data_IF_679073038345
#
_entry.id   IF_679073038345
#
_cell.length_a   1.000
_cell.length_b   1.000
_cell.length_c   1.000
_cell.angle_alpha   90.00
_cell.angle_beta   90.00
_cell.angle_gamma   90.00
#
_symmetry.space_group_name_H-M   'P 1'
#
loop_
_entity.id
_entity.type
_entity.pdbx_description
1 polymer ?
#
# COMPACT_ATOMS: atom_id res chain seq x y z
N UNK A 1 15.45 7.78 8.63
CA UNK A 1 14.20 7.94 8.94
C UNK A 1 12.86 6.67 7.95
N UNK A 2 11.87 7.06 9.26
CA UNK A 2 11.17 5.80 8.48
C UNK A 2 10.42 5.78 7.42
N UNK A 3 10.07 4.76 6.95
CA UNK A 3 9.70 4.57 5.62
C UNK A 3 8.66 3.42 5.26
N UNK A 4 7.96 3.62 5.03
CA UNK A 4 6.40 2.43 4.82
C UNK A 4 7.02 1.37 3.77
N UNK A 5 6.39 0.77 4.00
CA UNK A 5 6.72 -0.86 3.01
C UNK A 5 5.42 -0.45 2.34
N UNK A 6 5.28 -1.28 0.88
CA UNK A 6 4.42 -1.41 0.03
C UNK A 6 4.88 -2.84 -0.14
N UNK A 7 3.91 -4.03 -0.59
CA UNK A 7 3.98 -5.05 -0.90
C UNK A 7 2.86 -5.47 -2.07
N UNK A 8 3.27 -5.24 -3.20
CA UNK A 8 2.26 -6.50 -4.26
C UNK A 8 2.48 -7.84 -3.73
N UNK A 9 1.12 -8.48 -3.05
CA UNK A 9 1.17 -9.53 -2.47
C UNK A 9 0.41 -10.53 -3.66
N UNK A 10 -0.09 -10.14 -5.23
CA UNK A 10 -0.07 -11.13 -6.20
C UNK A 10 1.51 -11.47 -7.07
N UNK A 11 2.35 -9.90 -6.85
CA UNK A 11 3.72 -10.61 -7.38
C UNK A 11 4.88 -10.90 -6.55
N UNK A 12 4.56 -10.38 -5.55
CA UNK A 12 5.70 -10.28 -4.65
C UNK A 12 7.03 -9.49 -4.02
N UNK A 13 6.72 -8.33 -4.97
CA UNK A 13 7.37 -7.04 -5.26
C UNK A 13 7.14 -6.50 -3.80
N UNK A 14 8.60 -5.57 -3.52
CA UNK A 14 7.96 -4.70 -2.52
C UNK A 14 8.91 -3.28 -3.33
N UNK A 15 8.25 -2.36 -2.80
CA UNK A 15 8.29 -1.20 -2.08
C UNK A 15 8.49 0.12 -1.21
N UNK A 16 9.53 1.02 -1.20
CA UNK A 16 9.21 1.72 -0.56
C UNK A 16 9.20 3.39 -0.12
N UNK A 17 8.51 3.94 0.74
CA UNK A 17 8.01 5.28 0.37
C UNK A 17 8.19 6.25 1.55
N UNK A 18 8.56 7.09 1.68
CA UNK A 18 8.57 8.04 2.50
C UNK A 18 7.02 8.58 3.77
N UNK A 19 5.80 8.20 2.62
CA UNK A 19 4.50 8.02 3.55
C UNK A 19 4.18 7.06 2.68
N UNK A 20 2.74 5.94 3.33
CA UNK A 20 1.72 5.37 3.21
C UNK A 20 0.38 6.19 2.30
N UNK A 21 0.75 7.62 2.05
CA UNK A 21 -0.26 8.00 1.86
C UNK A 21 0.36 7.77 -0.26
N UNK A 22 1.52 8.06 0.11
CA UNK A 22 2.29 8.39 -1.71
C UNK A 22 2.79 6.85 -2.19
N UNK A 23 2.79 5.66 -1.33
CA UNK A 23 2.28 4.29 -1.49
C UNK A 23 1.20 4.27 -1.96
N UNK A 24 0.20 4.54 -1.64
CA UNK A 24 -1.02 4.28 -1.94
C UNK A 24 -1.58 4.95 -3.31
N UNK A 25 -1.32 5.98 -3.26
CA UNK A 25 -0.95 6.95 -5.05
C UNK A 25 -0.25 6.24 -6.09
N UNK A 26 0.94 5.50 -5.60
CA UNK A 26 1.53 4.62 -6.62
C UNK A 26 0.92 3.83 -7.29
N UNK A 27 0.27 2.83 -5.97
CA UNK A 27 -0.70 1.72 -6.93
C UNK A 27 -1.74 1.82 -7.72
N UNK A 28 -2.53 3.08 -6.87
CA UNK A 28 -3.42 4.01 -8.16
C UNK A 28 -3.22 3.98 -9.18
N UNK A 29 -1.81 4.63 -9.32
CA UNK A 29 -1.53 4.99 -10.83
C UNK A 29 -1.07 3.79 -11.40
N UNK A 30 -0.39 2.91 -10.97
CA UNK A 30 0.15 1.68 -11.41
C UNK A 30 -1.27 0.53 -12.14
N UNK A 31 -2.40 0.84 -11.44
CA UNK A 31 -3.30 -0.07 -11.62
C UNK A 31 -4.48 0.52 -12.33
N UNK A 32 -4.10 1.98 -12.61
CA UNK A 32 -4.75 2.71 -13.37
C UNK A 32 -6.18 3.26 -13.11
N UNK A 33 -6.28 2.54 -11.79
CA UNK A 33 -7.82 2.89 -11.25
C UNK A 33 -7.87 3.28 -9.53
N UNK A 34 -9.17 3.54 -9.52
CA UNK A 34 -9.03 3.98 -7.80
C UNK A 34 -9.37 2.83 -6.95
N UNK A 35 -8.24 2.52 -6.19
CA UNK A 35 -8.32 1.21 -5.37
C UNK A 35 -9.15 1.87 -4.03
N UNK A 36 -10.01 0.81 -3.22
CA UNK A 36 -10.34 1.02 -2.06
C UNK A 36 -9.41 0.72 -0.88
N UNK A 37 -8.85 1.17 -0.28
CA UNK A 37 -8.08 0.76 0.81
C UNK A 37 -9.00 0.61 2.07
N UNK A 38 -8.92 -0.57 2.79
CA UNK A 38 -9.32 -0.87 4.43
C UNK A 38 -8.15 -0.98 5.20
N UNK A 39 -8.21 -0.48 6.66
CA UNK A 39 -7.44 -0.26 7.49
C UNK A 39 -7.34 -1.51 8.31
N UNK A 40 -6.35 -2.64 8.44
CA UNK A 40 -6.08 -3.75 9.35
C UNK A 40 -5.92 -3.03 10.65
N UNK A 41 -6.24 -3.95 11.66
CA UNK A 41 -6.17 -3.32 13.20
C UNK A 41 -4.39 -4.00 13.38
N UNK A 42 -3.73 -4.49 12.57
CA UNK A 42 -2.06 -4.51 12.75
C UNK A 42 -1.61 -3.01 12.05
N UNK A 43 -2.60 -2.12 11.87
CA UNK A 43 -1.98 -0.72 11.22
C UNK A 43 -1.40 -1.02 9.78
N UNK A 44 -2.15 -1.98 9.13
CA UNK A 44 -1.46 -1.92 7.33
C UNK A 44 -2.44 -1.65 6.79
N UNK A 45 -2.63 -1.28 5.72
CA UNK A 45 -3.81 -0.57 4.42
C UNK A 45 -3.40 -1.64 3.42
N UNK A 46 -4.92 -2.18 3.08
CA UNK A 46 -5.18 -3.37 2.61
C UNK A 46 -6.05 -2.89 1.06
N UNK A 47 -5.85 -3.23 -0.04
CA UNK A 47 -6.47 -3.05 -0.87
C UNK A 47 -6.58 -4.22 -2.10
N UNK A 48 -7.43 -5.26 -2.20
CA UNK A 48 -7.76 -6.31 -2.65
C UNK A 48 -8.76 -6.35 -4.20
N UNK A 49 -8.43 -6.54 -5.10
CA UNK A 49 -9.58 -6.66 -6.58
C UNK A 49 -8.74 -7.88 -7.03
N UNK A 50 -9.55 -8.12 -8.21
CA UNK A 50 -9.43 -9.55 -8.70
C UNK A 50 -7.82 -9.54 -9.60
N UNK A 51 -7.54 -8.46 -9.96
CA UNK A 51 -5.94 -8.57 -10.18
C UNK A 51 -5.15 -7.70 -9.79
N UNK A 52 -5.53 -7.42 -8.50
CA UNK A 52 -4.56 -6.26 -8.11
C UNK A 52 -4.84 -6.65 -5.92
N UNK A 53 -3.53 -6.70 -5.37
CA UNK A 53 -3.43 -7.11 -4.09
C UNK A 53 -2.51 -6.64 -3.79
N UNK A 54 -2.17 -5.57 -2.52
CA UNK A 54 -1.47 -4.31 -2.00
C UNK A 54 -1.64 -4.15 -0.68
N UNK A 55 -0.35 -4.06 -0.22
CA UNK A 55 -0.15 -4.24 1.17
C UNK A 55 0.94 -2.52 1.67
N UNK A 56 -0.32 -1.87 2.65
CA UNK A 56 0.74 -0.76 2.61
C UNK A 56 0.65 -0.75 4.67
N UNK A 57 2.22 0.00 4.99
CA UNK A 57 2.29 -0.04 6.18
C UNK A 57 1.90 1.28 6.72
N UNK A 58 1.82 1.57 7.75
CA UNK A 58 1.19 2.78 8.20
C UNK A 58 2.11 3.43 8.19
N UNK A 59 1.82 5.23 8.55
CA UNK A 59 2.56 5.88 8.91
C UNK A 59 3.37 5.97 10.04
N UNK A 60 4.85 5.37 10.60
CA UNK A 60 4.73 5.63 12.16
C UNK A 60 4.22 6.96 12.93
N UNK A 61 3.50 6.72 14.08
CA UNK A 61 3.25 8.05 14.90
C UNK A 61 4.63 8.81 15.05
N UNK A 62 4.12 10.22 14.75
CA UNK A 62 5.62 11.07 15.55
C UNK A 62 5.68 11.13 16.42
#
# INVERSE_FOLDING_TARGET
MPRTQLIDTITGEIGWFDMASQARIACAMHARQMLIWERSPDDVWIAEGEEEAYHVEADAPE
#
